data_IF_747067226172
#
_entry.id   IF_747067226172
#
_cell.length_a   1.000
_cell.length_b   1.000
_cell.length_c   1.000
_cell.angle_alpha   90.00
_cell.angle_beta   90.00
_cell.angle_gamma   90.00
#
_symmetry.space_group_name_H-M   'P 1'
#
loop_
_entity.id
_entity.type
_entity.pdbx_description
1 polymer ?
#
# COMPACT_ATOMS: atom_id res chain seq x y z
N UNK A 1 51.89 -49.39 13.83
CA UNK A 1 51.62 -50.63 12.83
C UNK A 1 50.48 -51.29 13.44
N UNK A 2 49.57 -51.10 12.17
CA UNK A 2 48.23 -51.97 12.37
C UNK A 2 47.02 -52.04 12.95
N UNK A 3 46.00 -51.64 12.62
CA UNK A 3 44.53 -52.43 12.11
C UNK A 3 43.74 -51.45 11.63
N UNK A 4 43.24 -50.71 10.55
CA UNK A 4 42.45 -51.91 10.17
C UNK A 4 41.06 -52.19 10.39
N UNK A 5 39.82 -51.30 9.88
CA UNK A 5 38.63 -51.04 10.36
C UNK A 5 37.89 -50.33 9.53
N UNK A 6 37.44 -50.59 7.72
CA UNK A 6 35.91 -51.29 7.95
C UNK A 6 35.04 -50.21 7.66
N UNK A 7 34.96 -50.19 5.90
CA UNK A 7 33.69 -49.68 5.24
C UNK A 7 32.15 -49.70 5.60
N UNK A 8 31.60 -48.77 5.71
CA UNK A 8 30.35 -48.93 5.42
C UNK A 8 30.07 -47.39 4.63
N UNK A 9 29.68 -47.72 3.17
CA UNK A 9 29.20 -46.97 2.16
C UNK A 9 27.91 -47.18 2.04
N UNK A 10 27.13 -46.64 2.63
CA UNK A 10 25.44 -46.22 2.24
C UNK A 10 24.77 -45.96 0.96
N UNK A 11 24.97 -47.40 -0.41
CA UNK A 11 24.30 -46.27 -1.51
C UNK A 11 22.67 -46.52 -1.52
N UNK A 12 22.28 -45.52 -1.81
CA UNK A 12 20.27 -44.87 -1.87
C UNK A 12 20.66 -44.99 -2.92
N UNK A 13 19.52 -45.72 -4.31
CA UNK A 13 19.21 -45.62 -5.64
C UNK A 13 18.14 -45.16 -5.28
N UNK A 14 17.35 -44.42 -6.51
CA UNK A 14 16.45 -43.96 -7.10
C UNK A 14 15.34 -43.01 -6.47
N UNK A 15 15.18 -42.09 -7.65
CA UNK A 15 14.69 -42.84 -8.99
C UNK A 15 14.40 -41.09 -10.03
N UNK A 16 14.89 -40.97 -10.88
CA UNK A 16 14.53 -40.19 -12.27
C UNK A 16 13.14 -39.97 -12.44
N UNK A 17 12.68 -39.06 -12.52
CA UNK A 17 11.61 -38.57 -12.90
C UNK A 17 11.73 -37.06 -14.05
N UNK A 18 11.74 -37.02 -15.01
CA UNK A 18 11.83 -36.24 -16.40
C UNK A 18 10.77 -36.18 -16.99
N UNK A 19 9.56 -35.36 -16.55
CA UNK A 19 8.73 -34.56 -17.66
C UNK A 19 8.27 -33.57 -16.56
N UNK A 20 7.58 -32.44 -17.10
CA UNK A 20 7.83 -31.31 -18.52
C UNK A 20 8.17 -29.92 -18.38
N UNK A 21 9.16 -29.34 -19.38
CA UNK A 21 9.06 -28.53 -20.09
C UNK A 21 8.04 -27.96 -20.33
N UNK A 22 7.16 -26.96 -19.59
CA UNK A 22 6.06 -25.77 -20.18
C UNK A 22 6.44 -24.24 -19.46
N UNK A 23 6.95 -23.87 -20.71
CA UNK A 23 6.17 -22.77 -20.74
C UNK A 23 5.78 -22.02 -19.42
N UNK A 24 7.26 -20.59 -19.20
CA UNK A 24 5.97 -19.43 -18.03
C UNK A 24 6.18 -18.17 -19.49
N UNK A 25 5.29 -18.41 -19.72
CA UNK A 25 4.19 -17.48 -20.34
C UNK A 25 3.56 -16.47 -19.29
N UNK A 26 4.32 -15.35 -18.96
CA UNK A 26 3.78 -14.07 -18.07
C UNK A 26 3.50 -14.85 -16.95
N UNK A 27 4.02 -13.90 -15.57
CA UNK A 27 3.74 -13.98 -14.33
C UNK A 27 2.69 -13.87 -13.81
N UNK A 28 1.17 -14.96 -13.68
CA UNK A 28 0.10 -15.09 -13.35
C UNK A 28 0.08 -15.63 -11.13
N UNK A 29 0.10 -14.39 -10.81
CA UNK A 29 -0.02 -14.87 -9.35
C UNK A 29 -1.18 -15.60 -9.16
N UNK A 30 -1.13 -16.83 -8.82
CA UNK A 30 -2.30 -17.76 -8.58
C UNK A 30 -3.43 -17.07 -7.68
N UNK A 31 -4.36 -17.08 -7.81
CA UNK A 31 -5.85 -17.65 -7.02
C UNK A 31 -5.51 -18.50 -5.81
N UNK A 32 -4.62 -18.60 -5.00
CA UNK A 32 -4.64 -19.11 -3.57
C UNK A 32 -6.13 -19.31 -3.04
N UNK A 33 -6.32 -20.53 -2.60
CA UNK A 33 -7.47 -20.91 -1.86
C UNK A 33 -7.45 -20.71 -0.35
N UNK A 34 -8.50 -20.77 0.63
CA UNK A 34 -8.25 -21.15 1.91
C UNK A 34 -7.98 -22.08 2.51
N UNK A 35 -7.80 -22.44 3.64
CA UNK A 35 -7.55 -23.58 4.20
C UNK A 35 -9.03 -23.91 5.51
N UNK A 36 -9.65 -24.80 5.44
CA UNK A 36 -10.54 -25.01 6.45
C UNK A 36 -10.59 -26.14 7.35
N UNK A 37 -10.44 -26.27 8.51
CA UNK A 37 -11.14 -25.18 9.05
C UNK A 37 -10.65 -23.35 9.50
N UNK A 38 -11.20 -22.99 9.52
CA UNK A 38 -10.54 -21.53 9.53
C UNK A 38 -11.15 -20.98 10.77
N UNK A 39 -11.95 -20.89 11.19
CA UNK A 39 -12.77 -20.56 12.41
C UNK A 39 -12.58 -19.86 14.09
N UNK A 40 -11.28 -19.52 14.01
CA UNK A 40 -10.69 -19.09 15.27
C UNK A 40 -9.17 -18.57 14.81
N UNK A 41 -8.27 -17.81 15.75
CA UNK A 41 -6.93 -17.33 15.73
C UNK A 41 -6.20 -18.62 15.76
N UNK A 42 -6.15 -19.83 16.36
CA UNK A 42 -5.82 -21.05 16.39
C UNK A 42 -5.67 -21.87 14.91
N UNK A 43 -6.67 -21.41 14.21
CA UNK A 43 -6.76 -22.56 12.68
C UNK A 43 -7.07 -21.25 11.88
N UNK A 44 -6.85 -20.16 11.75
CA UNK A 44 -6.63 -19.32 10.76
C UNK A 44 -5.69 -20.06 9.58
N UNK A 45 -5.79 -19.42 8.56
CA UNK A 45 -5.13 -19.62 7.29
C UNK A 45 -4.08 -18.90 7.11
N UNK A 46 -3.09 -19.23 6.94
CA UNK A 46 -1.28 -18.62 6.67
C UNK A 46 -1.55 -17.92 5.44
N UNK A 47 -1.54 -16.75 5.30
CA UNK A 47 -1.38 -15.85 4.07
C UNK A 47 -0.43 -15.28 4.06
N UNK A 48 0.50 -15.67 2.43
CA UNK A 48 1.46 -14.08 2.44
C UNK A 48 0.75 -12.65 1.62
N UNK A 49 1.48 -11.77 2.33
CA UNK A 49 1.19 -10.22 1.58
C UNK A 49 1.16 -10.05 0.26
N UNK A 50 0.76 -9.01 -0.33
CA UNK A 50 0.79 -9.24 -1.96
C UNK A 50 0.72 -10.06 -2.83
N UNK A 51 -0.70 -10.69 -2.50
CA UNK A 51 -1.36 -11.95 -2.82
C UNK A 51 -2.48 -11.74 -3.21
N UNK A 52 -3.36 -12.65 -4.08
CA UNK A 52 -4.55 -12.85 -4.21
C UNK A 52 -5.27 -14.15 -3.78
N UNK A 53 -6.31 -13.97 -3.18
CA UNK A 53 -7.02 -15.09 -2.43
C UNK A 53 -8.41 -15.27 -2.42
N UNK A 54 -9.33 -16.50 -2.43
CA UNK A 54 -10.36 -16.58 -2.42
C UNK A 54 -10.95 -17.55 -1.27
N UNK A 55 -11.85 -17.18 -0.73
CA UNK A 55 -12.65 -18.22 0.49
C UNK A 55 -14.39 -18.19 -0.09
N UNK A 56 -14.57 -18.87 1.10
CA UNK A 56 -16.46 -19.05 1.24
C UNK A 56 -16.64 -19.32 2.90
N UNK A 57 -17.26 -18.60 3.34
CA UNK A 57 -18.03 -19.08 4.97
C UNK A 57 -18.75 -20.01 4.57
N UNK A 58 -18.50 -21.34 5.45
CA UNK A 58 -19.24 -22.00 5.69
C UNK A 58 -20.80 -22.59 6.59
N UNK A 59 -21.30 -21.60 6.47
CA UNK A 59 -22.51 -21.37 7.21
C UNK A 59 -23.00 -19.92 8.07
N UNK A 60 -24.02 -20.22 8.70
CA UNK A 60 -24.54 -19.20 9.28
C UNK A 60 -25.18 -19.27 10.60
N UNK A 61 -25.07 -19.53 11.66
CA UNK A 61 -25.37 -19.58 13.17
C UNK A 61 -26.24 -18.31 13.61
N UNK A 62 -27.75 -18.22 13.69
CA UNK A 62 -27.88 -17.08 14.47
C UNK A 62 -27.57 -16.66 15.57
N UNK A 63 -27.21 -17.90 16.48
CA UNK A 63 -26.90 -17.85 18.20
C UNK A 63 -25.45 -17.52 17.91
N UNK A 64 -24.24 -17.44 17.07
CA UNK A 64 -22.80 -17.11 17.49
C UNK A 64 -22.41 -16.07 16.68
N UNK A 65 -23.30 -15.56 15.19
CA UNK A 65 -23.23 -14.77 14.41
C UNK A 65 -22.27 -15.90 13.28
N UNK A 66 -22.54 -14.93 12.18
CA UNK A 66 -22.00 -15.63 10.91
C UNK A 66 -20.96 -16.89 10.98
N UNK A 67 -20.47 -17.62 10.00
CA UNK A 67 -19.55 -18.20 10.25
C UNK A 67 -18.35 -17.44 9.65
N UNK A 68 -17.12 -17.38 10.40
CA UNK A 68 -15.95 -16.15 10.13
C UNK A 68 -14.46 -16.75 9.51
N UNK A 69 -14.13 -16.17 8.88
CA UNK A 69 -12.79 -16.66 8.16
C UNK A 69 -12.20 -15.94 8.56
N UNK A 70 -10.90 -16.32 9.27
CA UNK A 70 -9.74 -15.92 9.85
C UNK A 70 -8.28 -16.67 9.29
N UNK A 71 -7.59 -15.39 8.70
CA UNK A 71 -6.79 -15.11 7.86
C UNK A 71 -5.43 -14.91 8.96
N UNK A 72 -4.15 -15.27 8.63
CA UNK A 72 -2.99 -15.19 9.81
C UNK A 72 -1.88 -14.44 8.68
N UNK A 73 -1.76 -13.30 8.58
CA UNK A 73 -0.21 -12.80 8.29
C UNK A 73 0.55 -12.46 9.14
N UNK A 74 1.98 -12.01 8.86
CA UNK A 74 3.56 -11.35 9.83
C UNK A 74 3.83 -10.10 8.57
N UNK A 75 4.09 -8.91 9.71
CA UNK A 75 5.02 -7.98 8.57
C UNK A 75 6.32 -7.82 9.34
N UNK A 76 7.30 -8.29 8.13
CA UNK A 76 9.03 -8.22 8.94
C UNK A 76 9.28 -6.63 8.99
N UNK A 77 8.59 -5.87 8.79
CA UNK A 77 8.92 -4.33 9.19
C UNK A 77 7.19 -3.67 8.94
N UNK A 78 7.62 -2.63 9.91
CA UNK A 78 6.82 -1.64 9.82
C UNK A 78 6.14 -1.11 8.67
N UNK A 79 4.89 -1.28 8.68
CA UNK A 79 4.14 -0.90 6.69
C UNK A 79 3.44 -0.90 7.36
N UNK A 80 2.86 -0.08 5.82
CA UNK A 80 1.06 -0.13 5.59
C UNK A 80 -0.07 -1.73 5.08
N UNK A 81 -0.63 -1.66 4.99
CA UNK A 81 -1.38 -3.40 4.78
C UNK A 81 -2.71 -2.53 4.03
N UNK A 82 -3.24 -2.61 3.26
CA UNK A 82 -4.43 -2.60 2.28
C UNK A 82 -4.68 -3.66 1.77
N UNK A 83 -6.08 -3.89 2.32
CA UNK A 83 -6.70 -5.07 2.04
C UNK A 83 -7.91 -4.81 1.14
N UNK A 84 -7.84 -5.22 -0.26
CA UNK A 84 -9.37 -5.09 -1.22
C UNK A 84 -10.02 -6.36 -1.35
N UNK A 85 -11.19 -6.03 -1.32
CA UNK A 85 -12.27 -7.15 -1.37
C UNK A 85 -13.06 -6.58 -2.56
N UNK A 86 -13.37 -7.42 -3.09
CA UNK A 86 -14.93 -7.81 -4.65
C UNK A 86 -15.87 -7.51 -4.28
N UNK A 87 -16.48 -6.59 -4.60
CA UNK A 87 -17.97 -6.42 -4.57
C UNK A 87 -18.95 -6.99 -5.07
N UNK A 88 -19.14 -7.84 -4.72
CA UNK A 88 -20.77 -8.43 -5.12
C UNK A 88 -22.00 -7.92 -5.11
N UNK A 89 -22.98 -8.03 -5.96
CA UNK A 89 -24.71 -7.42 -5.94
C UNK A 89 -25.48 -8.06 -5.03
N UNK A 90 -25.48 -7.36 -3.92
CA UNK A 90 -26.31 -7.75 -3.03
C UNK A 90 -26.23 -8.38 -2.00
N UNK A 91 -24.24 -9.04 -2.00
CA UNK A 91 -23.52 -9.36 -0.63
C UNK A 91 -22.66 -8.87 0.27
N UNK A 92 -23.37 -8.75 1.36
CA UNK A 92 -22.68 -8.55 2.59
C UNK A 92 -21.33 -8.92 3.05
N UNK A 93 -19.70 -8.30 3.01
CA UNK A 93 -18.83 -8.53 3.65
C UNK A 93 -18.32 -7.47 4.28
N UNK A 94 -17.62 -8.13 5.93
CA UNK A 94 -16.82 -7.63 7.03
C UNK A 94 -15.48 -7.82 7.05
N UNK A 95 -14.92 -7.00 6.98
CA UNK A 95 -13.17 -7.01 7.20
C UNK A 95 -12.82 -6.58 8.20
N UNK A 96 -12.06 -7.15 9.15
CA UNK A 96 -11.58 -6.55 10.05
C UNK A 96 -9.35 -7.44 9.94
N UNK A 97 -8.75 -6.11 10.84
CA UNK A 97 -7.24 -6.45 10.90
C UNK A 97 -7.92 -6.55 12.36
N UNK A 98 -6.86 -7.28 13.03
CA UNK A 98 -6.74 -7.32 14.65
C UNK A 98 -5.52 -8.10 15.00
N UNK A 99 -5.76 -8.11 16.21
CA UNK A 99 -4.51 -9.51 16.98
C UNK A 99 -5.63 -9.78 18.52
N UNK A 100 -4.98 -10.61 18.74
CA UNK A 100 -6.08 -11.49 19.73
C UNK A 100 -6.65 -10.55 20.67
N UNK A 101 -6.04 -9.52 21.48
CA UNK A 101 -5.99 -8.21 22.23
C UNK A 101 -6.72 -7.06 21.63
N UNK A 102 -6.68 -7.07 20.42
CA UNK A 102 -6.84 -5.51 19.79
C UNK A 102 -7.37 -5.78 18.13
N UNK A 103 -8.44 -5.05 17.74
CA UNK A 103 -9.06 -4.63 16.72
C UNK A 103 -8.56 -3.16 15.99
N UNK A 104 -7.74 -3.54 14.97
CA UNK A 104 -7.03 -1.76 14.88
C UNK A 104 -7.85 -1.42 13.79
N UNK A 105 -8.32 -1.88 12.71
CA UNK A 105 -9.60 -1.47 11.65
C UNK A 105 -10.74 -2.04 11.23
N UNK A 106 -11.85 -1.93 11.64
CA UNK A 106 -12.96 -2.54 11.54
C UNK A 106 -13.42 -1.68 9.86
N UNK A 107 -13.58 -2.71 8.62
CA UNK A 107 -14.08 -2.28 7.58
C UNK A 107 -15.34 -2.76 7.82
N UNK A 108 -16.74 -1.80 7.86
CA UNK A 108 -17.86 -2.70 7.23
C UNK A 108 -17.58 -2.46 5.44
N UNK A 109 -17.54 -3.76 5.10
CA UNK A 109 -17.64 -3.68 3.80
C UNK A 109 -18.91 -3.96 3.13
N UNK A 110 -20.04 -3.67 3.34
CA UNK A 110 -20.84 -3.18 2.38
C UNK A 110 -21.61 -2.59 2.66
N UNK A 111 -21.97 -1.47 1.77
CA UNK A 111 -23.53 -0.77 1.29
C UNK A 111 -23.60 -0.61 -0.08
N UNK A 112 -24.59 -1.04 -0.73
CA UNK A 112 -25.29 -0.55 -1.78
C UNK A 112 -26.77 -0.25 -0.82
N UNK A 113 -26.66 0.77 0.36
CA UNK A 113 -27.35 1.41 0.58
C UNK A 113 -27.77 2.97 0.26
N UNK A 114 -26.73 2.94 -0.62
CA UNK A 114 -27.69 3.97 -1.82
C UNK A 114 -27.95 2.67 -2.66
N UNK A 115 -29.06 1.87 -3.06
CA UNK A 115 -29.38 1.49 -4.21
C UNK A 115 -28.74 1.50 -5.79
N UNK A 116 -27.80 3.08 -5.82
CA UNK A 116 -27.58 3.54 -6.77
C UNK A 116 -25.77 3.32 -7.28
N UNK A 117 -25.00 2.67 -6.39
CA UNK A 117 -23.45 2.93 -6.90
C UNK A 117 -23.31 1.37 -7.53
N UNK A 118 -23.89 0.69 -8.54
CA UNK A 118 -23.63 -0.63 -9.31
C UNK A 118 -21.83 -0.43 -9.54
N UNK A 119 -21.38 0.92 -9.94
CA UNK A 119 -20.22 1.00 -10.60
C UNK A 119 -18.75 0.54 -9.46
N UNK A 120 -18.97 0.62 -7.98
CA UNK A 120 -18.09 0.36 -7.10
C UNK A 120 -17.70 -1.28 -7.12
N UNK A 121 -16.55 -1.91 -8.16
CA UNK A 121 -16.61 -3.02 -8.45
C UNK A 121 -15.77 -3.99 -7.15
N UNK A 122 -15.35 -3.03 -5.82
CA UNK A 122 -14.24 -3.67 -4.94
C UNK A 122 -14.12 -2.22 -3.59
N UNK A 123 -14.16 -2.61 -2.62
CA UNK A 123 -13.98 -1.74 -1.27
C UNK A 123 -12.72 -2.35 -0.87
N UNK A 124 -12.14 -1.53 0.22
CA UNK A 124 -10.58 -1.46 0.90
C UNK A 124 -10.85 -0.91 1.69
N UNK A 125 -9.65 -1.66 2.81
CA UNK A 125 -9.19 -0.98 3.95
C UNK A 125 -7.67 -0.85 3.48
N UNK A 126 -6.93 0.67 4.93
CA UNK A 126 -5.33 0.90 4.78
C UNK A 126 -5.21 1.01 6.34
N UNK A 127 -4.49 0.29 6.67
CA UNK A 127 -4.13 0.39 8.04
C UNK A 127 -2.77 0.62 8.33
N UNK A 128 -1.87 1.22 8.70
CA UNK A 128 -0.48 1.26 9.25
C UNK A 128 -0.06 0.78 10.28
N UNK A 129 0.75 -0.42 10.32
CA UNK A 129 0.82 -1.38 11.43
C UNK A 129 2.46 -1.59 11.70
N UNK A 130 2.79 -1.40 13.21
CA UNK A 130 4.26 -1.83 13.42
C UNK A 130 5.02 -3.49 12.52
N UNK A 131 6.11 -3.82 12.57
CA UNK A 131 6.53 -5.33 12.28
C UNK A 131 5.83 -6.13 13.51
N UNK A 132 5.15 -7.10 13.31
CA UNK A 132 4.13 -8.15 13.73
C UNK A 132 3.32 -9.18 13.59
N UNK A 133 2.45 -9.87 13.93
CA UNK A 133 1.74 -10.95 13.54
C UNK A 133 0.51 -10.59 14.06
N UNK A 134 -0.61 -10.49 12.83
CA UNK A 134 -1.93 -10.24 12.78
C UNK A 134 -2.67 -11.47 12.01
N UNK A 135 -4.06 -10.77 12.60
CA UNK A 135 -5.44 -11.09 11.95
C UNK A 135 -6.06 -10.82 10.79
N UNK A 136 -6.75 -11.18 9.95
CA UNK A 136 -7.47 -10.92 9.45
C UNK A 136 -8.92 -11.41 9.20
N UNK A 137 -10.21 -10.94 9.82
CA UNK A 137 -10.95 -11.70 10.13
C UNK A 137 -11.92 -11.40 8.66
N UNK A 138 -12.88 -11.83 8.19
CA UNK A 138 -13.82 -11.80 7.29
C UNK A 138 -14.71 -12.15 7.55
N UNK A 139 -16.18 -11.86 7.93
CA UNK A 139 -17.58 -12.28 7.97
C UNK A 139 -18.49 -11.67 6.70
N UNK A 140 -19.86 -12.27 6.97
CA UNK A 140 -20.53 -12.77 5.75
C UNK A 140 -21.81 -12.23 6.49
N UNK A 141 -22.97 -11.34 5.59
CA UNK A 141 -24.25 -11.50 5.99
C UNK A 141 -25.05 -12.64 5.65
N UNK A 142 -26.48 -13.16 6.10
CA UNK A 142 -26.80 -14.83 5.37
C UNK A 142 -26.72 -14.49 4.37
N UNK A 143 -26.96 -14.16 2.98
CA UNK A 143 -26.90 -14.39 1.95
C UNK A 143 -25.63 -14.34 1.38
N UNK A 144 -24.61 -14.29 2.03
CA UNK A 144 -22.98 -14.69 1.31
C UNK A 144 -22.50 -16.36 2.00
N UNK A 145 -23.51 -16.94 2.43
CA UNK A 145 -23.26 -17.96 2.72
C UNK A 145 -23.17 -19.09 1.17
N UNK A 146 -22.00 -20.18 1.19
CA UNK A 146 -21.27 -20.63 0.28
C UNK A 146 -21.55 -20.23 -0.90
N UNK A 147 -21.19 -18.69 -0.97
CA UNK A 147 -21.05 -17.70 -1.85
C UNK A 147 -19.22 -17.67 -1.92
N UNK A 148 -18.55 -17.95 -3.08
CA UNK A 148 -17.14 -17.44 -3.23
C UNK A 148 -16.76 -16.24 -2.69
N UNK A 149 -15.90 -15.63 -2.06
CA UNK A 149 -15.56 -14.06 -2.24
C UNK A 149 -14.15 -14.13 -2.87
N UNK A 150 -13.65 -12.72 -2.70
CA UNK A 150 -11.78 -12.62 -2.94
C UNK A 150 -11.79 -11.13 -2.46
N UNK A 151 -9.97 -11.42 -2.11
CA UNK A 151 -9.26 -10.24 -1.62
C UNK A 151 -8.22 -10.31 -2.01
N UNK A 152 -7.62 -8.99 -2.27
CA UNK A 152 -5.83 -9.04 -2.66
C UNK A 152 -5.70 -8.40 -1.26
N UNK A 153 -4.12 -8.38 -0.56
CA UNK A 153 -3.74 -7.64 -0.21
C UNK A 153 -2.50 -7.17 -1.00
N UNK A 154 -2.32 -5.51 -0.24
CA UNK A 154 -0.90 -5.35 -1.15
C UNK A 154 -0.06 -4.50 0.36
N UNK A 155 1.34 -4.91 0.50
CA UNK A 155 1.81 -4.48 1.75
C UNK A 155 3.12 -3.33 1.62
N UNK A 156 2.67 -2.06 1.57
CA UNK A 156 3.93 -0.72 1.87
C UNK A 156 4.94 -0.90 2.53
N UNK A 157 6.00 -1.34 2.68
CA UNK A 157 7.34 -1.50 3.43
C UNK A 157 7.38 0.23 4.03
N UNK A 158 7.77 0.22 5.03
CA UNK A 158 8.34 1.49 5.68
C UNK A 158 7.39 2.25 6.59
N UNK A 159 8.13 2.97 7.73
CA UNK A 159 7.50 3.76 8.69
C UNK A 159 7.03 5.09 8.51
N UNK A 160 6.59 5.64 7.23
CA UNK A 160 6.06 6.83 6.91
C UNK A 160 4.71 6.63 6.35
N UNK A 161 3.72 6.10 7.41
CA UNK A 161 2.53 5.64 8.13
C UNK A 161 1.79 5.93 9.23
N UNK A 162 0.88 5.88 9.47
CA UNK A 162 0.51 5.72 11.28
C UNK A 162 0.48 4.39 11.82
N UNK A 163 0.95 3.96 12.71
CA UNK A 163 0.95 2.92 13.68
C UNK A 163 -0.30 2.75 14.32
N UNK A 164 -1.16 1.76 13.91
CA UNK A 164 -1.83 1.40 14.73
C UNK A 164 -1.43 0.61 16.17
N UNK A 165 -2.08 0.49 17.19
CA UNK A 165 -3.31 1.59 18.04
C UNK A 165 -2.33 2.96 17.95
N UNK A 166 -2.93 3.66 17.51
CA UNK A 166 -2.44 5.54 18.06
C UNK A 166 -3.41 6.89 18.58
N UNK A 167 -4.49 6.14 18.93
CA UNK A 167 -5.77 6.90 19.26
C UNK A 167 -5.50 7.61 20.64
N UNK A 168 -4.38 7.83 21.24
CA UNK A 168 -3.71 8.38 22.31
C UNK A 168 -2.16 8.82 22.67
N UNK A 169 -2.07 10.18 23.06
CA UNK A 169 -0.73 10.40 23.54
C UNK A 169 0.64 9.76 23.79
N UNK A 170 -0.06 8.07 24.51
CA UNK A 170 0.99 7.03 24.57
C UNK A 170 1.42 6.47 23.88
N UNK A 171 0.09 5.77 22.76
CA UNK A 171 0.06 5.58 21.74
C UNK A 171 0.57 6.15 20.55
N UNK A 172 1.47 7.74 20.45
CA UNK A 172 1.51 8.14 19.33
C UNK A 172 2.12 7.97 18.39
N UNK A 173 2.27 7.69 17.30
CA UNK A 173 3.46 7.43 16.02
C UNK A 173 4.66 8.32 15.91
N UNK A 174 5.97 7.85 16.28
CA UNK A 174 6.76 8.49 16.17
C UNK A 174 7.01 9.07 14.74
N UNK A 175 7.26 10.09 14.56
CA UNK A 175 7.68 11.40 13.41
C UNK A 175 8.80 11.44 13.12
N UNK A 176 9.12 12.05 11.56
CA UNK A 176 10.71 12.94 11.78
C UNK A 176 10.40 13.60 10.62
N UNK A 177 10.72 14.95 11.03
CA UNK A 177 10.69 16.27 10.24
C UNK A 177 11.08 15.87 8.80
N UNK A 178 10.61 16.56 7.66
CA UNK A 178 11.37 16.65 6.65
C UNK A 178 10.83 15.63 6.11
N UNK A 179 9.75 14.44 6.41
CA UNK A 179 9.41 13.30 5.92
C UNK A 179 7.74 13.47 5.96
N UNK A 180 7.32 13.12 5.04
CA UNK A 180 6.16 12.96 5.09
C UNK A 180 5.19 11.92 5.03
N UNK A 181 4.22 11.71 5.94
CA UNK A 181 3.60 10.29 6.40
C UNK A 181 2.20 10.78 6.46
N UNK A 182 1.53 9.48 6.27
CA UNK A 182 0.17 9.03 5.66
C UNK A 182 -0.78 8.24 6.88
N UNK A 183 -2.05 8.08 6.89
CA UNK A 183 -2.83 7.72 8.06
C UNK A 183 -4.55 8.10 7.64
N UNK A 184 -5.14 6.83 8.03
CA UNK A 184 -6.55 6.69 7.70
C UNK A 184 -7.55 7.13 9.01
N UNK A 185 -8.12 8.24 9.25
CA UNK A 185 -9.20 8.32 9.99
C UNK A 185 -9.92 7.95 9.91
N UNK A 186 -10.28 6.68 11.20
CA UNK A 186 -11.17 5.86 10.93
C UNK A 186 -12.69 6.50 11.53
N UNK A 187 -13.98 5.75 11.03
CA UNK A 187 -15.50 5.85 11.39
C UNK A 187 -15.95 4.90 12.84
N UNK A 188 -15.89 5.27 13.53
CA UNK A 188 -16.68 4.26 14.89
C UNK A 188 -18.06 4.79 15.02
N UNK A 189 -18.72 3.58 15.56
CA UNK A 189 -20.54 3.53 15.62
C UNK A 189 -20.45 3.04 16.87
N UNK A 190 -20.10 4.21 18.00
CA UNK A 190 -21.14 3.88 19.86
C UNK A 190 -22.76 3.22 19.40
N UNK A 191 -23.13 3.63 18.56
CA UNK A 191 -24.93 3.45 18.73
C UNK A 191 -25.02 3.69 17.19
N UNK A 192 -26.33 3.08 17.07
CA UNK A 192 -27.23 3.52 15.59
C UNK A 192 -27.24 4.97 15.29
N UNK A 193 -26.82 5.73 16.11
CA UNK A 193 -27.15 6.97 15.62
C UNK A 193 -26.23 8.01 15.94
N UNK A 194 -25.06 7.86 16.45
CA UNK A 194 -23.38 8.42 16.69
C UNK A 194 -22.44 7.58 16.10
N UNK A 195 -21.70 8.17 15.10
CA UNK A 195 -20.55 7.86 14.57
C UNK A 195 -19.89 8.89 15.14
N UNK A 196 -18.49 8.51 15.43
CA UNK A 196 -17.60 9.47 15.56
C UNK A 196 -16.41 9.43 14.50
N UNK A 197 -15.45 9.93 15.24
CA UNK A 197 -14.11 9.59 14.13
C UNK A 197 -12.74 9.33 15.07
N UNK A 198 -11.91 8.42 14.82
CA UNK A 198 -10.56 8.15 15.79
C UNK A 198 -9.93 9.69 15.55
N UNK A 199 -9.04 9.64 16.33
CA UNK A 199 -7.79 10.79 16.46
C UNK A 199 -6.33 10.35 16.83
N UNK A 200 -5.46 10.44 15.12
CA UNK A 200 -4.53 9.96 15.22
C UNK A 200 -3.36 11.01 16.13
N UNK A 201 -2.64 10.13 16.64
CA UNK A 201 -1.45 10.93 17.32
C UNK A 201 -0.47 10.64 16.83
N UNK A 202 0.31 11.84 16.31
CA UNK A 202 1.96 11.58 16.32
C UNK A 202 2.76 12.26 17.40
N UNK A 203 4.21 12.00 17.46
CA UNK A 203 5.08 12.43 18.45
C UNK A 203 5.93 12.98 17.67
N UNK A 204 6.81 14.21 17.89
CA UNK A 204 8.34 14.72 17.29
C UNK A 204 8.94 15.34 18.75
N UNK A 205 10.24 15.68 18.30
CA UNK A 205 11.40 15.81 19.31
C UNK A 205 12.41 16.83 18.51
N UNK A 206 12.53 18.02 19.23
CA UNK A 206 13.05 19.38 19.04
C UNK A 206 14.07 19.76 19.44
N UNK A 207 15.45 19.04 19.31
CA UNK A 207 16.92 19.92 19.97
C UNK A 207 16.83 20.82 20.58
N UNK A 208 16.41 21.88 19.65
CA UNK A 208 16.60 23.41 19.75
C UNK A 208 15.22 23.87 19.52
N UNK A 209 15.61 25.03 19.77
CA UNK A 209 14.35 26.64 19.02
C UNK A 209 14.65 26.36 17.77
N UNK A 210 13.29 25.90 17.19
CA UNK A 210 12.65 25.67 15.53
C UNK A 210 11.89 26.42 14.72
N UNK A 211 11.90 26.66 13.72
CA UNK A 211 10.87 26.93 13.14
C UNK A 211 10.04 25.77 12.31
N UNK A 212 8.67 25.61 12.53
CA UNK A 212 8.45 23.91 12.17
C UNK A 212 7.27 24.76 11.06
N UNK A 213 7.25 24.48 9.90
CA UNK A 213 5.90 24.61 9.02
C UNK A 213 5.48 23.35 9.37
N UNK A 214 4.01 22.92 9.18
CA UNK A 214 3.24 22.07 9.62
C UNK A 214 2.45 22.44 8.09
N UNK A 215 2.25 20.81 7.08
CA UNK A 215 1.44 20.81 6.63
C UNK A 215 0.66 19.83 5.96
N UNK A 216 -0.91 19.94 5.68
CA UNK A 216 -1.81 18.93 5.58
C UNK A 216 -2.07 18.91 4.05
N UNK A 217 -1.88 17.98 3.05
CA UNK A 217 -2.37 17.70 2.14
C UNK A 217 -3.63 17.52 1.57
N UNK A 218 -4.31 18.02 1.21
CA UNK A 218 -6.16 17.55 0.99
C UNK A 218 -6.18 17.08 -0.19
N UNK A 219 -7.07 16.17 -0.39
CA UNK A 219 -7.96 15.37 -1.09
C UNK A 219 -9.29 16.47 -1.46
N UNK A 220 -9.66 16.84 -2.40
CA UNK A 220 -11.12 17.60 -2.70
C UNK A 220 -12.19 17.10 -1.93
N UNK A 221 -13.13 17.68 -1.01
CA UNK A 221 -14.16 16.42 -0.62
C UNK A 221 -14.34 16.24 0.40
N UNK A 222 -12.63 16.48 1.20
CA UNK A 222 -12.81 15.88 2.55
C UNK A 222 -12.23 16.89 3.30
N UNK A 223 -12.54 16.97 4.55
CA UNK A 223 -11.57 18.41 5.64
C UNK A 223 -10.33 17.61 6.62
N UNK A 224 -9.43 18.01 6.57
CA UNK A 224 -8.37 17.17 7.84
C UNK A 224 -8.26 18.28 8.72
N UNK A 225 -8.05 18.31 10.36
CA UNK A 225 -7.73 19.44 11.10
C UNK A 225 -6.67 18.53 11.66
N UNK A 226 -5.60 19.50 12.13
CA UNK A 226 -3.87 19.21 12.28
C UNK A 226 -4.41 20.11 13.68
N UNK A 227 -3.89 19.44 15.02
CA UNK A 227 -3.42 20.29 16.09
C UNK A 227 -2.17 19.69 16.58
N UNK A 228 -1.31 21.19 16.78
CA UNK A 228 0.01 21.22 17.47
C UNK A 228 -0.21 21.09 19.00
N UNK A 229 0.71 19.86 19.96
CA UNK A 229 0.17 20.04 21.10
C UNK A 229 1.77 20.53 22.34
N UNK A 230 2.14 21.10 23.30
CA UNK A 230 3.17 20.33 23.47
C UNK A 230 2.88 18.73 24.40
N UNK A 231 4.26 18.81 25.21
CA UNK A 231 4.21 17.78 26.24
C UNK A 231 3.05 17.65 27.06
N UNK A 232 2.55 18.65 28.03
CA UNK A 232 1.23 18.67 28.79
C UNK A 232 0.29 18.58 27.85
N UNK A 233 -0.09 18.80 26.90
CA UNK A 233 -1.51 18.75 26.07
C UNK A 233 -1.70 20.10 25.77
N UNK A 234 -0.96 21.69 25.77
CA UNK A 234 -1.41 22.84 25.87
C UNK A 234 -1.42 22.76 24.03
N UNK A 235 -2.04 23.54 23.51
CA UNK A 235 -2.57 23.89 22.42
C UNK A 235 -1.79 25.13 22.02
N UNK A 236 -0.97 24.55 21.09
CA UNK A 236 0.37 25.72 20.19
C UNK A 236 -0.24 26.19 18.95
N UNK A 237 -0.94 25.40 18.13
CA UNK A 237 -1.64 25.91 16.80
C UNK A 237 -2.83 24.88 16.30
N UNK A 238 -3.19 25.95 15.80
CA UNK A 238 -4.49 24.87 14.55
C UNK A 238 -4.07 24.66 13.38
N UNK A 239 -4.50 23.72 12.48
CA UNK A 239 -4.66 23.98 11.10
C UNK A 239 -5.59 23.64 10.39
N UNK A 240 -6.15 23.51 9.25
CA UNK A 240 -7.08 22.87 8.61
C UNK A 240 -7.02 22.79 7.15
N UNK A 241 -6.70 21.31 6.59
CA UNK A 241 -7.13 21.57 5.04
C UNK A 241 -7.59 22.15 3.87
N UNK A 242 -7.29 22.76 3.09
CA UNK A 242 -8.36 23.22 2.67
C UNK A 242 -9.27 22.28 1.16
N UNK A 243 -10.57 22.38 1.71
CA UNK A 243 -11.38 21.20 1.08
C UNK A 243 -11.51 21.35 -0.51
N UNK A 244 -11.30 22.47 -1.23
CA UNK A 244 -11.31 22.69 -2.68
C UNK A 244 -10.29 22.94 -3.18
N UNK A 245 -8.99 22.15 -2.80
CA UNK A 245 -7.49 22.55 -3.14
C UNK A 245 -7.33 20.85 -3.06
N UNK A 246 -6.12 19.91 -3.84
CA UNK A 246 -5.27 19.26 -3.65
C UNK A 246 -3.82 19.44 -3.71
N UNK A 247 -3.40 20.92 -2.99
CA UNK A 247 -2.12 21.16 -2.64
C UNK A 247 -2.15 21.21 -1.15
N UNK A 248 -0.89 21.39 -0.28
CA UNK A 248 -0.68 21.39 1.04
C UNK A 248 -0.98 22.79 1.20
N UNK A 249 -2.11 22.51 2.59
CA UNK A 249 -2.33 23.96 3.23
C UNK A 249 -1.01 23.96 4.55
N UNK A 250 -0.55 25.32 4.49
CA UNK A 250 0.59 24.97 5.68
C UNK A 250 0.51 26.13 6.79
N UNK A 251 0.79 26.21 7.86
CA UNK A 251 0.76 27.43 8.91
C UNK A 251 2.28 26.79 9.06
N UNK A 252 2.91 28.24 9.80
CA UNK A 252 4.24 28.10 10.69
C UNK A 252 4.02 28.48 11.98
N UNK A 253 5.17 28.05 13.21
CA UNK A 253 5.43 27.94 14.16
C UNK A 253 6.75 27.74 14.66
N UNK A 254 7.04 28.95 15.41
CA UNK A 254 8.30 28.73 16.36
C UNK A 254 8.33 27.78 17.44
N UNK A 255 9.09 26.96 18.07
CA UNK A 255 8.84 25.98 19.23
C UNK A 255 10.05 25.73 19.31
N UNK A 256 10.14 25.74 21.32
CA UNK A 256 11.33 25.73 21.65
C UNK A 256 12.54 24.21 21.57
N UNK A 257 13.24 24.12 22.03
CA UNK A 257 13.82 22.21 22.31
C UNK A 257 12.40 21.80 23.50
N UNK A 258 11.96 20.29 22.92
CA UNK A 258 11.65 19.59 23.30
C UNK A 258 10.31 18.98 22.78
N UNK A 259 9.54 17.85 23.20
CA UNK A 259 8.55 16.86 22.84
C UNK A 259 7.27 17.33 22.28
N UNK A 260 7.12 16.99 21.30
CA UNK A 260 5.43 17.93 20.68
C UNK A 260 4.64 16.76 20.51
N UNK A 261 3.33 17.05 20.29
CA UNK A 261 2.55 15.94 19.81
C UNK A 261 1.77 16.50 18.62
N UNK A 262 0.87 15.84 17.70
CA UNK A 262 0.23 16.34 16.30
C UNK A 262 -1.20 15.53 16.95
N UNK A 263 -2.22 15.95 16.70
CA UNK A 263 -3.20 15.22 16.36
C UNK A 263 -3.84 15.35 15.11
N UNK A 264 -4.38 14.47 14.41
CA UNK A 264 -5.48 14.57 13.43
C UNK A 264 -6.89 14.02 13.18
N UNK A 265 -7.57 14.89 12.91
CA UNK A 265 -8.74 14.53 13.36
C UNK A 265 -9.44 14.77 11.87
N UNK A 266 -10.45 13.85 11.39
CA UNK A 266 -11.29 14.13 9.79
C UNK A 266 -12.46 14.83 10.27
N UNK A 267 -12.92 15.09 9.48
CA UNK A 267 -14.34 16.02 8.83
C UNK A 267 -15.01 15.98 7.24
N UNK A 268 -16.06 16.27 7.47
CA UNK A 268 -16.58 15.99 5.80
C UNK A 268 -16.33 15.00 5.20
N UNK A 269 -17.39 13.89 5.39
CA UNK A 269 -16.71 12.70 4.63
C UNK A 269 -15.33 12.34 4.60
N UNK A 270 -14.44 12.50 5.61
CA UNK A 270 -12.84 12.25 6.08
C UNK A 270 -12.51 11.05 6.63
N UNK A 271 -13.66 10.26 7.48
CA UNK A 271 -13.51 8.67 7.40
C UNK A 271 -13.32 7.75 6.31
N UNK A 272 -12.29 6.89 6.89
CA UNK A 272 -11.56 5.58 5.46
C UNK A 272 -10.85 6.38 4.68
N UNK A 273 -10.82 7.64 4.48
CA UNK A 273 -9.85 8.52 3.33
C UNK A 273 -8.25 8.44 3.92
N UNK A 274 -7.39 8.16 3.05
CA UNK A 274 -5.89 8.71 3.44
C UNK A 274 -5.61 9.81 3.69
N UNK A 275 -5.32 10.19 4.79
CA UNK A 275 -5.03 11.73 4.86
C UNK A 275 -3.16 12.08 4.84
N UNK A 276 -2.79 12.80 4.14
CA UNK A 276 -0.92 13.03 4.41
C UNK A 276 -0.46 14.19 4.94
N UNK A 277 0.37 13.79 5.58
CA UNK A 277 0.76 15.82 6.37
C UNK A 277 2.41 15.22 6.16
N UNK A 278 2.91 16.81 6.71
CA UNK A 278 4.77 17.06 6.54
C UNK A 278 4.91 17.96 7.71
N UNK A 279 5.87 17.66 8.72
CA UNK A 279 6.70 18.73 9.32
C UNK A 279 7.92 19.13 8.88
N UNK A 280 8.15 20.10 8.49
CA UNK A 280 9.42 20.92 7.67
C UNK A 280 10.08 21.78 8.49
N UNK A 281 11.09 21.80 8.62
CA UNK A 281 12.05 22.84 9.60
C UNK A 281 12.79 23.71 8.43
N UNK A 282 12.72 23.36 7.29
CA UNK A 282 12.91 23.97 5.69
C UNK A 282 12.02 24.88 5.56
N UNK A 283 11.14 24.99 6.44
CA UNK A 283 9.73 26.06 5.33
C UNK A 283 8.68 25.20 4.62
N UNK A 284 7.77 26.43 4.83
CA UNK A 284 6.82 26.09 3.12
C UNK A 284 6.97 25.88 1.91
N UNK A 285 8.15 25.65 2.06
CA UNK A 285 8.99 25.47 0.45
C UNK A 285 9.28 24.49 0.16
N UNK A 286 9.27 23.27 1.04
CA UNK A 286 9.47 22.18 0.95
C UNK A 286 8.37 21.18 1.01
N UNK A 287 7.42 21.14 1.20
CA UNK A 287 5.91 20.88 1.66
C UNK A 287 5.61 21.18 -0.24
N UNK A 288 5.53 22.18 -0.88
CA UNK A 288 5.19 22.52 -2.01
C UNK A 288 6.49 21.82 -2.98
N UNK A 289 7.32 21.09 -2.84
CA UNK A 289 8.46 21.00 -3.46
C UNK A 289 8.17 19.35 -3.48
N UNK A 290 8.13 18.68 -2.16
CA UNK A 290 7.68 17.40 -2.43
C UNK A 290 7.18 16.48 -3.47
N UNK A 291 7.75 15.78 -3.76
CA UNK A 291 7.63 14.90 -4.92
C UNK A 291 6.37 13.48 -4.49
N UNK A 292 4.97 13.84 -4.37
CA UNK A 292 4.28 13.35 -4.05
C UNK A 292 4.25 12.00 -4.42
N UNK A 293 4.45 11.23 -5.68
CA UNK A 293 4.44 10.02 -6.39
C UNK A 293 5.83 8.78 -5.78
N UNK A 294 5.16 8.43 -4.71
CA UNK A 294 5.60 6.85 -4.45
C UNK A 294 5.35 6.45 -5.31
N UNK A 295 7.00 4.90 -4.93
CA UNK A 295 6.80 3.97 -6.17
C UNK A 295 7.34 2.63 -4.87
N UNK A 296 6.60 1.64 -5.09
CA UNK A 296 7.17 0.29 -4.51
C UNK A 296 6.59 -0.90 -5.52
N UNK A 297 8.11 -1.90 -5.61
CA UNK A 297 7.89 -2.67 -5.54
C UNK A 297 8.11 -4.17 -5.34
N UNK A 298 7.29 -4.47 -5.34
CA UNK A 298 6.83 -5.93 -4.26
C UNK A 298 7.26 -5.55 -2.82
N UNK A 299 6.38 -4.28 -2.44
CA UNK A 299 6.13 -3.66 -1.57
C UNK A 299 7.65 -3.03 -1.16
N UNK A 300 8.67 -3.05 -1.61
CA UNK A 300 10.05 -2.27 -1.38
C UNK A 300 10.01 -0.46 -1.62
N UNK A 301 9.85 -0.22 -1.24
CA UNK A 301 10.00 1.57 -1.88
C UNK A 301 11.15 1.71 -2.23
N UNK A 302 10.77 2.42 -3.42
CA UNK A 302 12.19 2.71 -4.44
C UNK A 302 12.34 4.42 -4.33
N UNK A 303 13.29 4.65 -3.94
CA UNK A 303 14.23 6.40 -3.92
C UNK A 303 14.41 6.29 -5.36
N UNK A 304 14.23 7.30 -6.30
CA UNK A 304 15.28 7.76 -7.58
C UNK A 304 15.79 9.13 -7.73
N UNK A 305 16.99 9.35 -8.05
CA UNK A 305 17.00 10.61 -8.60
C UNK A 305 16.76 11.19 -9.11
N UNK A 306 16.12 10.42 -10.09
CA UNK A 306 15.05 11.50 -11.55
C UNK A 306 13.58 10.67 -10.46
N UNK A 307 12.67 11.05 -9.67
CA UNK A 307 11.72 10.85 -9.58
C UNK A 307 10.78 11.10 -10.59
N UNK A 308 9.36 9.66 -10.50
CA UNK A 308 8.04 10.17 -11.35
C UNK A 308 7.90 11.13 -11.33
N UNK A 309 7.29 11.73 -12.34
CA UNK A 309 6.55 13.03 -12.57
C UNK A 309 5.07 12.61 -13.42
N UNK A 310 4.24 13.44 -12.93
CA UNK A 310 2.85 13.12 -13.70
C UNK A 310 3.02 15.02 -14.63
N UNK A 311 2.70 14.22 -15.65
CA UNK A 311 2.98 15.47 -17.07
C UNK A 311 1.92 15.08 -17.30
N UNK A 312 1.42 16.14 -17.90
CA UNK A 312 -0.55 16.06 -19.21
C UNK A 312 -1.06 14.76 -18.70
N UNK A 313 -1.00 14.62 -17.36
CA UNK A 313 -2.21 13.70 -17.38
C UNK A 313 -1.67 12.37 -17.40
N UNK A 314 -0.21 11.97 -17.41
CA UNK A 314 0.50 10.69 -17.56
C UNK A 314 1.54 10.68 -16.65
N UNK A 315 1.29 9.90 -15.63
CA UNK A 315 3.03 9.96 -14.98
C UNK A 315 4.11 8.75 -15.50
N UNK A 316 4.99 9.75 -15.64
CA UNK A 316 6.20 9.06 -16.18
C UNK A 316 7.14 8.49 -15.32
N UNK A 317 7.67 7.29 -15.44
CA UNK A 317 8.52 6.58 -14.57
C UNK A 317 10.28 6.52 -14.80
N UNK A 318 11.12 5.95 -14.31
CA UNK A 318 12.49 5.89 -14.37
C UNK A 318 12.77 4.71 -15.12
N UNK A 319 12.96 4.23 -16.25
CA UNK A 319 12.52 3.11 -16.72
C UNK A 319 13.25 1.87 -16.47
N UNK A 320 14.66 2.30 -16.40
CA UNK A 320 15.88 1.65 -16.25
C UNK A 320 15.85 0.75 -14.57
N UNK A 321 15.41 1.90 -14.07
CA UNK A 321 15.35 1.43 -12.31
C UNK A 321 14.39 0.45 -11.88
N UNK A 322 13.38 0.41 -12.42
CA UNK A 322 12.32 -0.39 -12.31
C UNK A 322 12.28 -1.39 -12.96
N UNK A 323 12.89 -1.47 -14.44
CA UNK A 323 12.78 -2.16 -15.22
C UNK A 323 13.78 -3.88 -14.78
N UNK A 324 15.26 -2.98 -13.88
CA UNK A 324 16.22 -3.71 -13.53
C UNK A 324 15.68 -4.70 -12.15
N UNK A 325 14.91 -3.71 -11.01
CA UNK A 325 14.65 -4.24 -9.92
C UNK A 325 13.50 -5.48 -10.52
N UNK A 326 12.91 -5.31 -11.17
CA UNK A 326 11.81 -6.91 -12.10
C UNK A 326 12.45 -7.38 -12.67
N UNK A 327 13.76 -7.37 -12.45
CA UNK A 327 14.57 -8.47 -13.07
C UNK A 327 15.19 -8.82 -14.67
N UNK A 328 14.64 -7.38 -15.08
CA UNK A 328 15.04 -7.35 -16.44
C UNK A 328 16.67 -6.42 -16.91
N UNK A 329 17.58 -6.73 -17.55
CA UNK A 329 18.81 -6.06 -18.28
C UNK A 329 18.17 -4.65 -18.87
N UNK A 330 18.94 -3.77 -18.82
CA UNK A 330 18.54 -2.16 -19.94
C UNK A 330 20.14 -1.99 -20.48
N UNK A 331 20.22 -1.96 -21.75
CA UNK A 331 20.87 -1.04 -22.72
C UNK A 331 20.92 0.23 -22.97
N UNK A 332 21.74 0.96 -23.13
CA UNK A 332 21.97 2.20 -23.80
C UNK A 332 22.18 2.69 -25.14
N UNK A 333 21.77 2.41 -26.12
CA UNK A 333 22.51 2.98 -27.05
C UNK A 333 22.60 4.39 -27.75
N UNK A 334 23.97 5.34 -28.01
CA UNK A 334 23.33 6.54 -28.11
C UNK A 334 23.68 7.19 -29.15
N UNK A 335 24.09 6.16 -30.05
CA UNK A 335 23.91 6.26 -31.83
C UNK A 335 22.81 6.50 -32.26
N UNK A 336 22.21 5.56 -31.87
CA UNK A 336 20.58 5.84 -32.42
C UNK A 336 19.30 6.32 -31.29
N UNK A 337 19.87 6.36 -29.95
CA UNK A 337 19.09 6.78 -29.38
C UNK A 337 17.74 5.73 -28.96
N UNK A 338 18.36 4.52 -29.01
CA UNK A 338 17.46 3.00 -28.55
C UNK A 338 17.68 2.99 -26.82
N UNK A 339 16.78 2.35 -25.97
CA UNK A 339 16.50 2.14 -25.03
C UNK A 339 16.18 0.53 -25.44
N UNK A 340 16.95 -0.81 -24.75
CA UNK A 340 16.67 -2.02 -25.00
C UNK A 340 16.82 -2.89 -23.78
N UNK A 341 15.75 -3.13 -23.16
CA UNK A 341 15.85 -4.05 -22.26
C UNK A 341 15.27 -5.62 -22.43
N UNK A 342 16.01 -6.59 -21.65
CA UNK A 342 15.79 -7.72 -21.94
C UNK A 342 15.37 -8.66 -20.59
N UNK A 343 14.01 -9.31 -20.14
CA UNK A 343 13.78 -10.36 -19.35
C UNK A 343 13.17 -11.81 -19.75
N UNK A 344 14.40 -12.54 -19.90
CA UNK A 344 13.72 -13.90 -20.10
C UNK A 344 13.91 -13.31 -21.70
N UNK A 345 12.39 -13.92 -22.70
CA UNK A 345 12.62 -14.07 -23.88
C UNK A 345 12.23 -13.01 -24.29
N UNK A 346 11.49 -11.61 -23.45
CA UNK A 346 11.03 -10.41 -23.78
C UNK A 346 12.12 -9.48 -24.03
N UNK A 347 11.97 -9.33 -25.19
CA UNK A 347 12.89 -7.73 -25.84
C UNK A 347 12.18 -6.87 -26.15
N UNK A 348 12.20 -5.39 -25.53
CA UNK A 348 11.50 -4.33 -24.79
C UNK A 348 12.61 -2.97 -25.61
N UNK A 349 12.46 -2.42 -27.01
CA UNK A 349 12.95 -1.61 -27.34
C UNK A 349 12.25 -0.35 -27.48
N UNK A 350 12.84 0.97 -27.00
CA UNK A 350 12.89 2.40 -26.94
C UNK A 350 13.16 3.11 -27.60
N UNK A 351 12.91 4.33 -28.67
CA UNK A 351 13.26 5.40 -28.79
C UNK A 351 12.82 6.46 -28.09
N UNK A 352 14.06 6.97 -27.96
CA UNK A 352 13.78 8.58 -27.30
C UNK A 352 13.07 9.25 -28.42
N UNK A 353 12.38 10.24 -27.90
CA UNK A 353 11.12 11.41 -28.39
C UNK A 353 9.86 10.25 -29.17
N UNK A 354 10.08 8.93 -29.49
CA UNK A 354 9.41 8.05 -30.18
C UNK A 354 7.63 7.83 -28.96
N UNK A 355 6.60 8.06 -30.06
CA UNK A 355 5.29 7.77 -29.03
C UNK A 355 5.49 5.85 -29.10
N UNK A 356 6.13 5.34 -29.92
CA UNK A 356 5.84 4.24 -30.66
C UNK A 356 7.00 3.32 -29.81
N UNK A 357 6.49 2.04 -28.81
CA UNK A 357 7.79 1.34 -28.46
C UNK A 357 7.39 -0.17 -28.95
N UNK A 358 8.41 -1.55 -29.10
CA UNK A 358 8.13 -2.50 -29.32
C UNK A 358 8.81 -3.38 -27.91
N UNK A 359 7.46 -4.69 -28.64
CA UNK A 359 7.75 -5.66 -27.44
C UNK A 359 7.90 -6.81 -28.15
N UNK A 360 9.08 -7.69 -28.30
CA UNK A 360 9.30 -8.72 -28.92
C UNK A 360 8.87 -8.26 -30.93
N UNK A 361 9.24 -7.00 -31.10
CA UNK A 361 9.21 -7.08 -32.73
C UNK A 361 7.48 -6.18 -32.45
N UNK A 362 6.64 -6.41 -31.83
CA UNK A 362 5.38 -5.68 -32.05
C UNK A 362 5.38 -4.25 -30.99
N UNK A 363 4.83 -3.44 -32.44
CA UNK A 363 4.86 -1.90 -31.80
C UNK A 363 3.66 -1.84 -30.71
N UNK A 364 3.91 -0.97 -30.01
CA UNK A 364 2.89 -0.50 -28.86
C UNK A 364 3.08 0.86 -28.57
N UNK A 365 2.10 1.24 -28.99
CA UNK A 365 1.90 2.34 -28.61
C UNK A 365 1.98 3.31 -27.46
N UNK A 366 2.59 4.41 -27.11
CA UNK A 366 2.94 4.91 -26.28
C UNK A 366 1.84 5.98 -25.74
N UNK A 367 1.34 6.35 -24.48
CA UNK A 367 0.66 7.23 -24.28
C UNK A 367 1.25 9.30 -24.23
N UNK A 368 2.38 8.95 -23.68
CA UNK A 368 3.27 10.14 -24.10
C UNK A 368 5.13 9.32 -24.41
N UNK A 369 5.51 10.13 -25.87
CA UNK A 369 7.14 9.49 -25.84
C UNK A 369 7.64 9.15 -24.67
N UNK A 370 8.40 8.49 -24.75
CA UNK A 370 9.69 8.27 -23.46
C UNK A 370 10.88 9.48 -23.92
N UNK A 371 11.36 9.93 -23.15
CA UNK A 371 12.24 11.09 -23.20
C UNK A 371 12.82 10.82 -22.05
N UNK A 372 14.47 11.91 -22.21
CA UNK A 372 15.13 11.76 -21.02
C UNK A 372 15.06 13.01 -20.05
N UNK A 373 15.00 12.67 -18.79
CA UNK A 373 15.05 14.08 -17.87
C UNK A 373 16.07 13.70 -16.83
N UNK A 374 17.24 14.85 -16.38
CA UNK A 374 17.85 14.76 -15.41
C UNK A 374 19.07 13.36 -15.46
N UNK A 375 19.06 13.27 -17.18
CA UNK A 375 20.00 11.70 -17.66
C UNK A 375 19.19 10.44 -17.25
N UNK A 376 17.94 10.69 -16.64
CA UNK A 376 17.00 9.09 -17.01
C UNK A 376 16.23 9.36 -17.94
N UNK A 377 16.23 7.63 -18.71
CA UNK A 377 15.15 7.84 -19.45
C UNK A 377 13.43 7.17 -18.74
N UNK A 378 12.76 8.29 -18.88
CA UNK A 378 11.21 8.42 -18.51
C UNK A 378 10.43 7.54 -19.29
N UNK A 379 9.49 7.14 -18.99
CA UNK A 379 8.27 5.75 -20.05
C UNK A 379 7.06 6.13 -18.96
N UNK A 380 5.95 6.16 -19.92
CA UNK A 380 4.85 5.92 -19.31
C UNK A 380 4.83 4.67 -18.14
N UNK A 381 4.08 4.97 -17.22
CA UNK A 381 3.92 3.78 -16.13
C UNK A 381 3.21 2.72 -16.58
N UNK A 382 1.77 2.75 -17.50
CA UNK A 382 1.36 1.75 -18.27
C UNK A 382 1.88 0.66 -19.03
N UNK A 383 3.17 1.61 -20.02
CA UNK A 383 3.77 0.76 -20.75
C UNK A 383 4.82 -0.10 -19.44
N UNK A 384 4.88 -0.01 -18.28
CA UNK A 384 5.66 -0.72 -17.28
C UNK A 384 4.95 -2.19 -17.24
N UNK A 385 4.02 -1.94 -17.39
CA UNK A 385 2.74 -3.28 -16.46
C UNK A 385 2.36 -3.66 -18.20
N UNK A 386 2.32 -3.32 -19.26
CA UNK A 386 1.94 -4.02 -20.78
C UNK A 386 3.36 -4.71 -21.30
N UNK A 387 4.31 -4.29 -20.83
CA UNK A 387 5.74 -4.82 -21.19
C UNK A 387 6.63 -5.67 -20.54
N UNK A 388 6.45 -6.06 -19.00
CA UNK A 388 6.94 -6.68 -18.25
C UNK A 388 5.89 -7.77 -17.65
N UNK A 389 4.79 -7.44 -17.83
CA UNK A 389 3.41 -8.58 -17.27
C UNK A 389 3.33 -8.15 -15.85
N UNK A 390 4.08 -6.66 -15.44
CA UNK A 390 3.98 -7.08 -13.67
C UNK A 390 1.92 -6.28 -13.86
N UNK A 391 2.17 -6.39 -12.57
CA UNK A 391 0.59 -5.90 -11.87
C UNK A 391 1.06 -4.63 -11.17
N UNK A 392 -0.02 -3.11 -11.65
CA UNK A 392 0.37 -2.32 -11.33
C UNK A 392 -1.02 -1.42 -10.57
N UNK A 393 -0.87 -1.03 -9.70
CA UNK A 393 -1.90 -0.59 -8.64
C UNK A 393 -1.64 1.22 -8.67
N UNK A 394 -2.22 1.87 -8.87
CA UNK A 394 -2.28 3.34 -8.73
C UNK A 394 -3.27 3.73 -7.26
N UNK A 395 -2.64 3.94 -6.26
CA UNK A 395 -3.59 4.38 -5.26
C UNK A 395 -3.30 6.24 -5.22
N UNK A 396 -4.89 6.79 -5.85
CA UNK A 396 -4.92 7.87 -5.82
C UNK A 396 -4.48 8.83 -4.94
N UNK A 397 -5.24 8.23 -3.94
CA UNK A 397 -5.68 9.00 -2.43
C UNK A 397 -3.90 9.42 -1.77
N UNK A 398 -3.42 8.43 -1.93
CA UNK A 398 -1.60 8.66 -1.72
C UNK A 398 -0.47 9.16 -2.90
N UNK A 399 -0.83 8.76 -3.84
CA UNK A 399 -0.11 9.19 -4.97
C UNK A 399 0.34 7.94 -5.05
N UNK A 400 -0.03 7.11 -4.82
CA UNK A 400 1.59 5.57 -4.60
C UNK A 400 1.30 4.76 -6.02
N UNK A 401 2.45 4.28 -6.30
CA UNK A 401 2.09 3.26 -7.40
C UNK A 401 2.61 2.18 -6.84
N UNK A 402 1.92 0.81 -6.94
CA UNK A 402 2.29 -0.44 -6.72
C UNK A 402 3.32 -1.37 -7.63
N UNK A 403 4.00 -1.76 -7.84
CA UNK A 403 4.45 -2.48 -8.93
C UNK A 403 4.59 -4.23 -8.24
N UNK A 404 3.46 -5.20 -8.40
CA UNK A 404 3.76 -6.84 -8.42
C UNK A 404 4.61 -7.28 -9.29
N UNK A 405 5.51 -8.22 -9.45
CA UNK A 405 6.25 -8.99 -10.13
C UNK A 405 5.60 -9.93 -10.60
#
# INVERSE_FOLDING_TARGET
MKKLGMMVLSLVLMSTLVSSLLNPTASANPNLTETEKNDSFETATSIELNRKYTGVIEGYSSDAGSSVDYYKFTLPVDGNVIVTIHNQEGKNWYLDILTPEHTFNTLFSNNLTEPLDKSKKSSRIEVGLPAGTYYMKVTGSPETVSVPYSFETTYLQGANFEKEPNDTLQEATAVQLNKAYSGVIEEYYDTWTYSGTSNDYFVFTLDKKTEIAAGIKNKAGSTWYMELTDAKGAQLLKHYSNPNSSSYSSTVKTLEAGKYYIRMSGYNDAADKVYKFMLSDKGVKELRALNDISVYIDGEHQAYTQPPVLENGTTLVPMRAIFEKLGATVVWNSKNKVVTAKKGETEIKLTIDSKVATVNNKSIPLAQPAKVMNGSTMVPLRFVSEALGANIIWFQDTSTIYIGS
#
